data_IF_559276898066
#
_entry.id   IF_559276898066
#
_cell.length_a   1.000
_cell.length_b   1.000
_cell.length_c   1.000
_cell.angle_alpha   90.00
_cell.angle_beta   90.00
_cell.angle_gamma   90.00
#
_symmetry.space_group_name_H-M   'P 1'
#
loop_
_entity.id
_entity.type
_entity.pdbx_description
1 polymer ?
#
# COMPACT_ATOMS: atom_id res chain seq x y z
N UNK A 1 -1.24 -12.38 5.53
CA UNK A 1 -0.42 -11.75 4.60
C UNK A 1 0.73 -12.70 4.43
N UNK A 2 1.88 -11.89 4.55
CA UNK A 2 3.52 -12.54 4.09
C UNK A 2 3.13 -13.60 3.95
N UNK A 3 3.00 -14.59 4.69
CA UNK A 3 2.61 -15.97 4.91
C UNK A 3 1.80 -16.35 3.45
N UNK A 4 0.63 -15.94 3.81
CA UNK A 4 0.02 -16.22 2.47
C UNK A 4 0.40 -16.13 1.23
N UNK A 5 0.80 -14.52 0.73
CA UNK A 5 1.52 -14.39 -0.30
C UNK A 5 2.79 -15.79 -0.98
N UNK A 6 3.48 -16.17 0.24
CA UNK A 6 4.58 -17.31 -0.09
C UNK A 6 4.02 -18.03 -0.33
N UNK A 7 2.82 -18.87 0.72
CA UNK A 7 2.17 -19.98 0.45
C UNK A 7 1.52 -20.10 -1.41
N UNK A 8 1.10 -18.76 -1.36
CA UNK A 8 0.38 -18.87 -3.15
C UNK A 8 1.16 -18.68 -4.09
N UNK A 9 2.69 -18.02 -3.94
CA UNK A 9 4.11 -17.90 -4.72
C UNK A 9 4.06 -19.64 -5.34
N UNK A 10 4.66 -20.64 -3.34
CA UNK A 10 5.00 -21.48 -3.91
C UNK A 10 4.27 -22.51 -4.43
N UNK A 11 2.93 -22.68 -4.46
CA UNK A 11 1.76 -23.38 -5.22
C UNK A 11 2.14 -23.24 -6.75
N UNK A 12 2.18 -21.45 -7.12
CA UNK A 12 2.24 -21.53 -8.77
C UNK A 12 3.86 -22.14 -8.75
N UNK A 13 5.01 -21.64 -7.73
CA UNK A 13 5.94 -22.66 -7.94
C UNK A 13 6.32 -24.10 -8.63
N UNK A 14 5.31 -25.10 -8.19
CA UNK A 14 5.01 -26.26 -7.35
C UNK A 14 4.30 -26.73 -8.73
N UNK A 15 3.11 -25.52 -8.97
CA UNK A 15 2.71 -25.94 -10.46
C UNK A 15 3.59 -26.19 -11.95
N UNK A 16 4.43 -25.04 -11.74
CA UNK A 16 5.48 -24.84 -13.00
C UNK A 16 6.50 -26.08 -13.16
N UNK A 17 7.17 -26.43 -11.97
CA UNK A 17 7.54 -27.46 -11.54
C UNK A 17 7.25 -29.17 -11.77
N UNK A 18 5.96 -29.44 -11.82
CA UNK A 18 5.17 -30.78 -11.78
C UNK A 18 5.26 -30.90 -13.43
N UNK A 19 5.46 -32.25 -14.01
CA UNK A 19 4.98 -32.84 -15.42
C UNK A 19 3.73 -32.81 -16.34
N UNK A 20 2.91 -33.37 -15.02
CA UNK A 20 1.61 -33.78 -15.50
C UNK A 20 0.36 -32.96 -15.35
N UNK A 21 0.31 -32.21 -15.11
CA UNK A 21 -0.39 -31.31 -15.11
C UNK A 21 -0.35 -30.26 -16.05
N UNK A 22 -0.91 -29.63 -17.43
CA UNK A 22 -0.63 -28.31 -18.12
C UNK A 22 -1.51 -27.62 -17.70
N UNK A 23 -2.70 -27.24 -16.50
CA UNK A 23 -3.15 -26.23 -16.56
C UNK A 23 -3.42 -26.08 -15.07
N UNK A 24 -3.09 -24.36 -14.71
CA UNK A 24 -3.57 -23.78 -13.07
C UNK A 24 -4.75 -23.22 -13.04
N UNK A 25 -6.09 -23.35 -13.18
CA UNK A 25 -6.98 -22.05 -13.03
C UNK A 25 -6.45 -21.73 -11.61
N UNK A 26 -6.65 -20.09 -11.77
CA UNK A 26 -6.45 -19.63 -10.57
C UNK A 26 -7.98 -18.67 -10.39
N UNK A 27 -8.88 -18.83 -9.00
CA UNK A 27 -9.65 -18.38 -8.63
C UNK A 27 -9.50 -16.96 -7.96
N UNK A 28 -9.43 -15.95 -9.02
CA UNK A 28 -9.26 -14.63 -8.18
C UNK A 28 -10.28 -13.77 -9.00
N UNK A 29 -10.30 -12.60 -7.82
CA UNK A 29 -10.93 -10.82 -8.08
C UNK A 29 -10.05 -10.07 -8.67
N UNK A 30 -10.27 -9.30 -9.40
CA UNK A 30 -9.49 -8.25 -10.09
C UNK A 30 -8.47 -7.78 -8.92
N UNK A 31 -8.80 -7.46 -7.97
CA UNK A 31 -8.31 -7.16 -6.74
C UNK A 31 -7.15 -8.28 -6.42
N UNK A 32 -7.26 -9.11 -6.86
CA UNK A 32 -6.32 -10.66 -6.18
C UNK A 32 -4.80 -10.62 -6.95
N UNK A 33 -5.40 -10.57 -8.53
CA UNK A 33 -4.64 -10.69 -9.83
C UNK A 33 -3.40 -9.64 -10.02
N UNK A 34 -3.14 -8.46 -8.82
CA UNK A 34 -2.49 -7.78 -9.15
C UNK A 34 -1.07 -8.41 -7.91
N UNK A 35 -1.39 -8.98 -7.18
CA UNK A 35 -0.27 -9.63 -6.02
C UNK A 35 0.29 -10.46 -6.72
N UNK A 36 -0.88 -11.47 -7.64
CA UNK A 36 -0.37 -12.80 -8.62
C UNK A 36 0.56 -12.68 -9.66
N UNK A 37 0.21 -11.30 -9.94
CA UNK A 37 0.83 -10.99 -11.48
C UNK A 37 3.05 -10.50 -10.54
N UNK A 38 2.75 -9.77 -9.48
CA UNK A 38 3.68 -9.66 -9.03
C UNK A 38 4.74 -11.51 -8.45
N UNK A 39 3.96 -11.91 -8.17
CA UNK A 39 4.23 -13.89 -7.65
C UNK A 39 4.83 -14.13 -9.49
N UNK A 40 4.07 -14.00 -9.94
CA UNK A 40 4.35 -14.41 -11.31
C UNK A 40 6.07 -13.83 -12.02
N UNK A 41 5.94 -12.45 -11.92
CA UNK A 41 7.38 -11.97 -12.14
C UNK A 41 8.11 -11.95 -11.48
N UNK A 42 8.52 -12.64 -10.35
CA UNK A 42 9.24 -12.49 -9.19
C UNK A 42 9.83 -14.31 -9.38
N UNK A 43 9.07 -15.04 -9.94
CA UNK A 43 9.12 -16.50 -10.62
C UNK A 43 9.84 -16.44 -11.39
N UNK A 44 9.78 -15.55 -12.44
CA UNK A 44 10.55 -15.39 -14.16
C UNK A 44 11.58 -15.08 -13.59
N UNK A 45 12.00 -14.53 -12.80
CA UNK A 45 13.67 -13.91 -12.21
C UNK A 45 14.10 -15.21 -11.64
N UNK A 46 13.52 -15.84 -10.56
CA UNK A 46 14.19 -17.14 -10.08
C UNK A 46 14.46 -18.42 -10.80
N UNK A 47 13.34 -18.86 -11.78
CA UNK A 47 13.08 -19.75 -12.50
C UNK A 47 13.62 -20.00 -13.39
N UNK A 48 15.16 -20.60 -13.34
CA UNK A 48 16.15 -20.15 -14.75
C UNK A 48 15.53 -21.48 -15.73
N UNK A 49 14.61 -22.24 -15.63
CA UNK A 49 14.18 -23.20 -16.49
C UNK A 49 12.79 -22.91 -17.37
N UNK A 50 12.58 -21.85 -16.98
CA UNK A 50 11.23 -21.37 -17.40
C UNK A 50 11.10 -19.44 -17.91
N UNK A 51 10.23 -19.91 -19.03
CA UNK A 51 9.76 -18.34 -19.67
C UNK A 51 8.64 -17.97 -18.95
N UNK A 52 8.09 -17.01 -18.46
CA UNK A 52 6.43 -16.43 -18.03
C UNK A 52 6.56 -15.18 -19.02
N UNK A 53 5.30 -15.62 -19.80
CA UNK A 53 4.28 -14.55 -20.54
C UNK A 53 2.93 -14.67 -19.74
N UNK A 54 2.92 -12.80 -19.46
CA UNK A 54 2.91 -12.49 -18.54
C UNK A 54 1.24 -11.83 -19.59
N UNK A 55 0.03 -11.60 -19.15
CA UNK A 55 -1.09 -10.90 -20.05
C UNK A 55 -2.17 -10.23 -19.03
N UNK A 56 -1.70 -9.45 -18.37
CA UNK A 56 -2.72 -8.64 -17.31
C UNK A 56 -3.14 -7.32 -18.03
N UNK A 57 -3.80 -7.62 -19.56
CA UNK A 57 -4.88 -6.93 -20.19
C UNK A 57 -6.02 -6.57 -19.16
N UNK A 58 -7.02 -6.08 -19.89
CA UNK A 58 -8.37 -5.35 -19.65
C UNK A 58 -8.99 -6.55 -20.42
N UNK A 59 -10.04 -7.08 -20.27
CA UNK A 59 -10.68 -8.23 -21.32
C UNK A 59 -12.71 -7.39 -21.01
N UNK A 60 -12.44 -6.60 -22.17
CA UNK A 60 -13.85 -6.18 -22.24
C UNK A 60 -14.50 -7.20 -23.41
N UNK A 61 -14.16 -7.54 -24.49
CA UNK A 61 -14.25 -8.38 -25.29
C UNK A 61 -12.73 -9.72 -25.57
N UNK A 62 -13.63 -10.77 -25.55
CA UNK A 62 -12.21 -11.94 -25.97
C UNK A 62 -11.43 -12.04 -26.78
N UNK A 63 -11.96 -10.98 -27.94
CA UNK A 63 -11.23 -11.03 -29.48
C UNK A 63 -10.39 -10.05 -29.12
N UNK A 64 -11.05 -9.03 -28.07
CA UNK A 64 -10.00 -7.58 -28.14
C UNK A 64 -8.32 -7.82 -27.46
N UNK A 65 -9.10 -8.54 -26.17
CA UNK A 65 -7.96 -9.17 -25.36
C UNK A 65 -7.05 -9.95 -25.98
N UNK A 66 -7.62 -10.90 -26.76
CA UNK A 66 -6.90 -11.80 -27.60
C UNK A 66 -5.73 -10.94 -28.63
N UNK A 67 -6.27 -9.94 -28.98
CA UNK A 67 -5.30 -9.17 -30.35
C UNK A 67 -4.22 -8.02 -29.35
N UNK A 68 -4.58 -7.80 -28.45
CA UNK A 68 -3.32 -6.95 -27.53
C UNK A 68 -2.66 -7.64 -26.74
N UNK A 69 -2.68 -9.61 -26.76
CA UNK A 69 -2.28 -10.14 -26.43
C UNK A 69 -0.99 -10.64 -27.36
N UNK A 70 -1.44 -11.15 -28.49
CA UNK A 70 -0.97 -10.95 -29.26
C UNK A 70 0.31 -10.06 -29.86
N UNK A 71 -0.19 -9.19 -30.33
CA UNK A 71 0.66 -7.53 -30.32
C UNK A 71 1.86 -7.32 -29.11
N UNK A 72 1.39 -7.48 -27.89
CA UNK A 72 2.50 -7.94 -26.75
C UNK A 72 3.27 -8.95 -26.70
N UNK A 73 2.54 -10.17 -27.40
CA UNK A 73 3.64 -10.88 -27.57
C UNK A 73 4.81 -11.23 -28.45
N UNK A 74 4.11 -10.76 -29.71
CA UNK A 74 5.15 -10.36 -30.82
C UNK A 74 5.87 -9.42 -30.56
N UNK A 75 6.13 -8.60 -29.82
CA UNK A 75 7.17 -7.04 -29.49
C UNK A 75 7.70 -7.61 -28.70
N UNK A 76 7.32 -8.76 -27.59
CA UNK A 76 8.68 -9.42 -26.55
C UNK A 76 8.88 -10.40 -28.04
N UNK A 77 8.41 -11.27 -28.46
CA UNK A 77 9.34 -12.28 -29.15
C UNK A 77 10.64 -11.01 -29.89
N UNK A 78 10.12 -9.60 -30.79
CA UNK A 78 10.83 -9.28 -31.31
C UNK A 78 12.16 -8.36 -30.42
N UNK A 79 11.87 -7.87 -29.11
CA UNK A 79 12.96 -7.44 -28.40
C UNK A 79 13.68 -8.30 -27.96
N UNK A 80 13.54 -9.50 -27.72
CA UNK A 80 14.19 -10.84 -27.26
C UNK A 80 15.18 -11.24 -28.19
N UNK A 81 14.53 -11.15 -29.48
CA UNK A 81 15.28 -11.22 -31.11
C UNK A 81 16.30 -10.58 -31.30
N UNK A 82 15.83 -9.17 -31.15
CA UNK A 82 17.08 -8.49 -31.09
C UNK A 82 18.26 -8.58 -30.40
N UNK A 83 17.61 -8.79 -29.27
CA UNK A 83 18.73 -8.77 -28.04
C UNK A 83 19.73 -10.28 -28.22
N UNK A 84 18.97 -11.42 -29.06
CA UNK A 84 20.04 -12.33 -28.98
C UNK A 84 21.27 -11.87 -30.33
N UNK A 85 20.55 -11.24 -31.66
CA UNK A 85 21.55 -10.82 -32.64
C UNK A 85 22.66 -9.97 -32.36
N UNK A 86 22.28 -9.19 -31.01
CA UNK A 86 23.28 -8.17 -30.37
C UNK A 86 24.28 -8.72 -29.94
N UNK A 87 23.96 -9.89 -29.45
CA UNK A 87 25.42 -11.34 -28.70
C UNK A 87 25.89 -12.12 -29.57
N UNK A 88 25.43 -12.02 -30.91
CA UNK A 88 25.93 -13.09 -32.08
C UNK A 88 25.44 -14.25 -32.35
N UNK A 89 24.38 -14.38 -31.72
CA UNK A 89 23.18 -15.25 -31.44
C UNK A 89 22.15 -15.20 -32.88
N UNK A 90 21.89 -16.23 -33.73
CA UNK A 90 20.32 -16.29 -34.51
C UNK A 90 19.27 -15.83 -33.74
N UNK A 91 19.01 -15.16 -34.49
CA UNK A 91 17.43 -14.30 -34.34
C UNK A 91 16.37 -14.97 -34.29
N UNK A 92 15.15 -14.94 -33.32
CA UNK A 92 14.15 -15.72 -33.41
C UNK A 92 13.37 -15.32 -34.62
N UNK A 93 12.16 -16.35 -35.02
CA UNK A 93 11.17 -16.12 -35.88
C UNK A 93 9.76 -15.33 -35.28
N UNK A 94 9.71 -14.22 -35.66
CA UNK A 94 8.71 -13.24 -35.46
C UNK A 94 7.26 -14.09 -35.69
N UNK A 95 6.67 -13.33 -34.62
CA UNK A 95 4.98 -13.76 -34.44
C UNK A 95 4.22 -14.38 -35.94
N UNK A 96 3.76 -15.22 -36.22
CA UNK A 96 3.61 -15.95 -37.52
C UNK A 96 1.82 -14.80 -37.67
N UNK A 97 1.37 -14.10 -39.00
CA UNK A 97 0.73 -13.16 -39.14
C UNK A 97 -0.72 -14.07 -38.50
N UNK A 98 -0.48 -15.03 -38.96
CA UNK A 98 -2.18 -16.14 -38.48
C UNK A 98 -2.34 -16.01 -37.32
N UNK A 99 -1.54 -15.53 -36.45
CA UNK A 99 -1.90 -15.25 -34.99
C UNK A 99 -2.06 -13.62 -34.40
N UNK A 100 -2.19 -12.96 -35.48
CA UNK A 100 -3.25 -11.53 -35.45
C UNK A 100 -4.01 -11.05 -36.11
N UNK A 101 -4.43 -12.21 -37.60
CA UNK A 101 -5.51 -12.01 -38.55
C UNK A 101 -6.56 -11.98 -37.69
N UNK A 102 -7.28 -10.64 -37.40
CA UNK A 102 -8.28 -10.87 -37.14
C UNK A 102 -9.51 -11.58 -37.92
N UNK A 103 -9.75 -11.96 -39.32
CA UNK A 103 -10.59 -12.77 -39.55
C UNK A 103 -10.57 -14.33 -38.94
N UNK A 104 -9.58 -14.55 -38.08
CA UNK A 104 -9.35 -16.12 -37.86
C UNK A 104 -9.96 -16.11 -36.74
N UNK A 105 -10.48 -17.20 -36.13
CA UNK A 105 -10.98 -17.54 -34.74
C UNK A 105 -10.07 -17.43 -33.76
N UNK A 106 -10.60 -16.71 -32.83
CA UNK A 106 -9.42 -16.67 -31.84
C UNK A 106 -9.11 -17.42 -31.05
N UNK A 107 -9.84 -18.60 -30.65
CA UNK A 107 -9.41 -19.91 -30.54
C UNK A 107 -8.43 -20.81 -31.05
N UNK A 108 -8.13 -20.50 -32.24
CA UNK A 108 -7.33 -20.95 -33.61
C UNK A 108 -5.86 -19.85 -33.25
N UNK A 109 -6.22 -18.33 -33.17
CA UNK A 109 -5.04 -17.69 -33.09
C UNK A 109 -3.99 -17.53 -32.53
N UNK A 110 -4.82 -18.44 -30.58
CA UNK A 110 -4.23 -18.72 -29.78
C UNK A 110 -3.45 -19.78 -29.73
N UNK A 111 -4.35 -20.95 -30.27
CA UNK A 111 -3.26 -22.39 -30.22
C UNK A 111 -2.10 -21.99 -31.47
N UNK A 112 -2.23 -21.51 -32.73
CA UNK A 112 -0.67 -21.18 -33.33
C UNK A 112 0.40 -20.08 -32.90
N UNK A 113 -0.33 -19.39 -31.76
CA UNK A 113 0.85 -18.52 -30.90
C UNK A 113 1.57 -19.86 -30.21
N UNK A 114 0.43 -20.53 -29.49
CA UNK A 114 1.56 -21.37 -28.41
C UNK A 114 2.30 -22.19 -29.10
N UNK A 115 2.29 -22.82 -30.31
CA UNK A 115 3.08 -23.87 -31.21
C UNK A 115 3.81 -23.00 -31.74
N UNK A 116 3.63 -22.06 -32.07
CA UNK A 116 4.67 -20.69 -32.63
C UNK A 116 6.08 -20.99 -31.23
N UNK A 117 5.31 -20.32 -30.35
CA UNK A 117 6.41 -20.10 -28.91
C UNK A 117 7.29 -21.14 -28.49
N UNK A 118 6.57 -22.51 -29.08
CA UNK A 118 7.44 -23.88 -28.86
C UNK A 118 8.55 -24.27 -29.36
N UNK A 119 8.73 -23.04 -30.80
CA UNK A 119 9.29 -23.57 -32.01
C UNK A 119 10.67 -22.94 -31.28
N UNK A 120 10.02 -21.33 -30.91
CA UNK A 120 11.87 -20.45 -30.37
C UNK A 120 12.34 -21.12 -29.04
N UNK A 121 11.96 -22.10 -28.19
CA UNK A 121 12.47 -22.52 -27.36
C UNK A 121 12.95 -23.50 -27.36
N UNK A 122 14.79 -23.89 -26.56
CA UNK A 122 15.32 -25.03 -26.03
C UNK A 122 14.73 -25.86 -25.77
N UNK A 123 14.77 -27.45 -26.24
CA UNK A 123 14.17 -28.81 -25.55
C UNK A 123 14.10 -28.72 -23.57
N UNK A 124 13.61 -28.34 -23.18
CA UNK A 124 12.92 -28.93 -21.72
C UNK A 124 12.93 -27.39 -21.08
N UNK A 125 12.93 -26.43 -21.67
CA UNK A 125 12.38 -25.20 -20.94
C UNK A 125 10.82 -24.97 -20.84
N UNK A 126 10.55 -24.91 -19.93
CA UNK A 126 9.02 -24.34 -19.88
C UNK A 126 8.51 -22.96 -20.22
N UNK A 127 7.33 -23.39 -20.75
CA UNK A 127 6.97 -21.58 -21.54
C UNK A 127 5.52 -21.82 -20.85
N UNK A 128 5.56 -20.98 -19.80
CA UNK A 128 4.83 -20.28 -18.85
C UNK A 128 3.43 -19.15 -18.79
N UNK A 129 2.53 -20.20 -19.65
CA UNK A 129 1.80 -18.67 -19.93
C UNK A 129 0.32 -18.46 -18.82
N UNK A 130 0.76 -16.93 -18.35
CA UNK A 130 -0.30 -16.07 -17.36
C UNK A 130 -1.04 -15.27 -18.03
N UNK A 131 -2.40 -16.30 -17.99
CA UNK A 131 -3.95 -15.27 -18.58
C UNK A 131 -4.36 -14.70 -17.52
N UNK A 132 -4.17 -13.83 -17.23
CA UNK A 132 -4.59 -12.87 -15.40
C UNK A 132 -5.45 -11.59 -15.98
N UNK A 133 -6.54 -11.95 -17.20
CA UNK A 133 -7.32 -10.61 -17.39
C UNK A 133 -7.42 -9.63 -16.56
N UNK A 134 -7.41 -8.21 -16.26
CA UNK A 134 -8.02 -7.30 -15.38
C UNK A 134 -7.93 -6.15 -15.60
N UNK A 135 -9.00 -5.43 -15.73
CA UNK A 135 -10.65 -5.97 -15.15
C UNK A 135 -10.75 -7.26 -16.39
N UNK A 136 -11.40 -7.96 -15.74
CA UNK A 136 -12.40 -9.53 -16.53
C UNK A 136 -13.72 -8.67 -16.80
N UNK A 137 -13.94 -8.31 -17.99
CA UNK A 137 -15.47 -7.80 -18.56
C UNK A 137 -16.19 -8.93 -19.08
N UNK A 138 -15.79 -9.55 -19.76
CA UNK A 138 -16.22 -10.38 -20.89
C UNK A 138 -16.05 -12.21 -20.17
N UNK A 139 -16.24 -12.42 -19.47
CA UNK A 139 -16.29 -13.57 -18.60
C UNK A 139 -16.57 -14.97 -19.33
N UNK A 140 -17.97 -15.06 -20.19
CA UNK A 140 -17.87 -16.35 -21.19
C UNK A 140 -17.43 -16.20 -22.47
N UNK A 141 -17.06 -14.75 -23.44
CA UNK A 141 -15.96 -15.25 -24.09
C UNK A 141 -14.72 -15.48 -23.78
N UNK A 142 -14.16 -15.13 -22.58
CA UNK A 142 -12.44 -15.71 -22.24
C UNK A 142 -12.74 -16.63 -22.40
N UNK A 143 -13.60 -17.20 -21.04
CA UNK A 143 -13.97 -19.02 -21.20
C UNK A 143 -13.67 -19.72 -22.31
N UNK A 144 -14.60 -18.92 -23.36
CA UNK A 144 -14.20 -19.85 -24.44
C UNK A 144 -13.22 -19.51 -25.13
N UNK A 145 -12.04 -18.67 -25.05
CA UNK A 145 -10.80 -18.40 -25.78
C UNK A 145 -9.71 -19.45 -25.50
N UNK A 146 -9.82 -19.79 -24.00
CA UNK A 146 -9.06 -20.57 -23.30
C UNK A 146 -9.37 -21.69 -22.84
N UNK A 147 -11.09 -22.38 -23.49
CA UNK A 147 -11.10 -23.56 -23.28
C UNK A 147 -10.01 -24.71 -23.63
N UNK A 148 -10.12 -24.54 -24.80
CA UNK A 148 -8.69 -25.48 -25.33
C UNK A 148 -7.49 -25.94 -24.50
N UNK A 149 -7.26 -24.95 -23.40
CA UNK A 149 -5.76 -25.13 -22.58
C UNK A 149 -6.25 -25.87 -21.52
N UNK A 150 -7.19 -26.38 -21.09
CA UNK A 150 -7.57 -27.09 -19.86
C UNK A 150 -7.45 -28.56 -19.93
N UNK A 151 -7.13 -29.17 -21.34
CA UNK A 151 -6.82 -30.70 -21.62
C UNK A 151 -8.12 -31.20 -21.37
N UNK A 152 -9.26 -30.94 -21.60
CA UNK A 152 -10.32 -31.76 -20.96
C UNK A 152 -11.04 -32.91 -21.58
N UNK A 153 -10.32 -32.94 -22.72
CA UNK A 153 -9.96 -34.73 -23.07
C UNK A 153 -8.84 -35.18 -23.52
N UNK A 154 -8.06 -34.85 -22.66
CA UNK A 154 -6.95 -35.49 -22.36
C UNK A 154 -5.56 -34.44 -23.19
N UNK A 155 -4.07 -34.92 -23.14
CA UNK A 155 -2.89 -33.90 -23.37
C UNK A 155 -3.05 -34.20 -24.90
N UNK A 156 -2.54 -32.79 -25.56
CA UNK A 156 -2.54 -32.91 -26.60
C UNK A 156 -1.30 -32.65 -26.88
N UNK A 157 -0.50 -33.06 -28.23
CA UNK A 157 1.15 -33.00 -28.17
C UNK A 157 1.55 -31.65 -28.46
N UNK A 158 0.56 -30.52 -28.51
CA UNK A 158 0.92 -29.09 -29.11
C UNK A 158 0.96 -28.49 -27.46
N UNK A 159 0.64 -29.08 -26.52
CA UNK A 159 0.57 -28.97 -24.96
C UNK A 159 2.07 -28.86 -24.29
N UNK A 160 2.52 -30.04 -24.84
CA UNK A 160 4.02 -29.78 -24.28
C UNK A 160 4.79 -28.85 -23.67
N UNK A 161 5.56 -29.12 -22.90
CA UNK A 161 6.68 -27.79 -22.52
C UNK A 161 5.67 -26.70 -21.88
N UNK A 162 4.34 -26.59 -21.91
CA UNK A 162 3.35 -25.34 -21.96
C UNK A 162 2.79 -25.47 -20.18
N UNK A 163 2.82 -24.34 -19.74
CA UNK A 163 2.26 -24.43 -18.33
C UNK A 163 1.29 -23.62 -18.57
N UNK A 164 -0.31 -23.59 -18.69
CA UNK A 164 -1.16 -22.62 -18.37
C UNK A 164 -2.21 -22.20 -17.41
N UNK A 165 -1.24 -20.85 -16.86
CA UNK A 165 -2.06 -20.07 -15.63
C UNK A 165 -3.39 -19.28 -16.48
N UNK A 166 -4.60 -19.80 -15.67
CA UNK A 166 -5.52 -19.19 -16.58
C UNK A 166 -6.95 -18.62 -15.03
N UNK A 167 -6.68 -17.13 -14.90
CA UNK A 167 -7.87 -17.06 -14.04
C UNK A 167 -9.33 -17.09 -14.47
N UNK A 168 -9.75 -17.38 -13.67
CA UNK A 168 -11.21 -17.63 -13.43
C UNK A 168 -11.81 -16.32 -12.02
N UNK A 169 -12.96 -15.82 -12.77
CA UNK A 169 -13.09 -15.20 -11.60
C UNK A 169 -14.66 -15.85 -10.70
N UNK A 170 -13.83 -15.54 -9.36
CA UNK A 170 -14.81 -15.99 -8.44
C UNK A 170 -16.00 -15.22 -8.14
N UNK A 171 -16.29 -14.38 -8.51
CA UNK A 171 -17.88 -13.87 -8.49
C UNK A 171 -18.65 -14.38 -9.70
N UNK A 172 -18.16 -14.58 -10.58
CA UNK A 172 -18.62 -15.00 -11.81
C UNK A 172 -17.93 -16.32 -12.64
N UNK A 173 -17.89 -17.56 -12.00
CA UNK A 173 -16.91 -18.34 -12.28
C UNK A 173 -17.39 -19.34 -13.88
N UNK A 174 -16.83 -19.57 -14.69
CA UNK A 174 -17.03 -19.88 -15.72
C UNK A 174 -16.15 -21.06 -16.03
N UNK A 175 -14.70 -21.41 -15.51
CA UNK A 175 -14.23 -22.10 -15.60
C UNK A 175 -13.99 -23.52 -14.93
N UNK A 176 -13.82 -23.17 -13.63
CA UNK A 176 -13.96 -24.14 -12.87
C UNK A 176 -15.01 -24.63 -12.39
N UNK A 177 -16.38 -24.74 -12.21
CA UNK A 177 -17.01 -25.45 -12.57
C UNK A 177 -17.84 -26.31 -13.98
N UNK A 178 -16.69 -25.98 -14.73
CA UNK A 178 -16.61 -26.57 -16.00
C UNK A 178 -15.68 -27.49 -16.18
N UNK A 179 -14.77 -27.60 -15.71
CA UNK A 179 -13.85 -28.30 -15.48
C UNK A 179 -14.18 -29.50 -14.17
N UNK A 180 -15.06 -28.94 -12.82
CA UNK A 180 -15.38 -30.01 -12.19
C UNK A 180 -16.39 -30.80 -12.90
N UNK A 181 -17.86 -30.09 -13.94
CA UNK A 181 -18.56 -31.45 -14.37
C UNK A 181 -17.75 -32.01 -15.52
N UNK A 182 -16.85 -31.67 -16.13
CA UNK A 182 -16.11 -32.66 -16.75
C UNK A 182 -15.16 -33.82 -16.15
N UNK A 183 -14.69 -33.56 -15.10
CA UNK A 183 -14.00 -34.16 -13.99
C UNK A 183 -12.55 -34.16 -14.97
N UNK A 184 -12.35 -32.77 -15.45
CA UNK A 184 -10.89 -33.08 -15.86
C UNK A 184 -9.46 -33.14 -14.98
N UNK A 185 -9.15 -34.20 -14.93
CA UNK A 185 -7.96 -35.08 -14.46
C UNK A 185 -6.81 -34.38 -14.00
N UNK A 186 -6.42 -33.55 -15.42
CA UNK A 186 -5.13 -32.49 -15.70
C UNK A 186 -5.65 -30.80 -15.19
N UNK A 187 -6.37 -30.31 -14.53
CA UNK A 187 -6.26 -29.15 -13.83
C UNK A 187 -6.39 -29.06 -12.55
N UNK A 188 -5.31 -27.76 -11.99
CA UNK A 188 -5.32 -27.49 -10.68
C UNK A 188 -6.66 -26.46 -10.61
N UNK A 189 -6.44 -26.33 -9.83
CA UNK A 189 -7.45 -25.26 -8.86
C UNK A 189 -6.42 -24.75 -7.73
N UNK A 190 -6.25 -23.52 -8.14
CA UNK A 190 -5.85 -22.10 -7.16
C UNK A 190 -6.47 -21.33 -6.13
N UNK A 191 -7.58 -21.20 -5.48
CA UNK A 191 -8.28 -20.39 -4.88
C UNK A 191 -7.30 -19.17 -4.06
N UNK A 192 -6.77 -18.43 -4.63
CA UNK A 192 -6.83 -16.42 -4.12
C UNK A 192 -7.26 -16.00 -3.53
N UNK A 193 -7.45 -15.55 -2.29
CA UNK A 193 -8.03 -14.73 -1.61
C UNK A 193 -7.49 -13.65 -0.94
N UNK A 194 -7.00 -12.93 -1.26
CA UNK A 194 -6.54 -11.51 -0.43
C UNK A 194 -7.40 -10.66 -0.10
N UNK A 195 -8.36 -10.98 0.09
CA UNK A 195 -9.27 -9.99 0.75
C UNK A 195 -9.64 -9.42 1.94
N UNK A 196 -9.99 -8.35 2.67
CA UNK A 196 -10.04 -7.72 3.82
C UNK A 196 -10.70 -8.59 4.62
N UNK A 197 -11.79 -9.34 4.45
CA UNK A 197 -12.81 -10.35 5.01
C UNK A 197 -11.87 -11.53 5.62
N UNK A 198 -10.83 -11.96 4.62
CA UNK A 198 -10.45 -13.39 4.64
C UNK A 198 -9.62 -12.46 5.65
N UNK A 199 -8.68 -11.93 5.31
CA UNK A 199 -7.66 -11.43 6.15
C UNK A 199 -8.24 -11.30 7.57
N UNK A 200 -9.43 -10.30 7.78
CA UNK A 200 -10.05 -10.50 9.42
C UNK A 200 -10.23 -11.36 9.83
N UNK A 201 -10.81 -12.46 9.03
CA UNK A 201 -11.78 -13.99 9.59
C UNK A 201 -10.15 -14.80 10.23
N UNK A 202 -9.25 -14.55 9.31
CA UNK A 202 -7.91 -15.09 9.99
C UNK A 202 -7.41 -14.58 11.18
N UNK A 203 -7.45 -13.25 11.48
CA UNK A 203 -7.34 -12.76 12.29
C UNK A 203 -7.94 -13.48 13.78
N UNK A 204 -9.41 -13.40 13.69
CA UNK A 204 -10.92 -14.39 14.18
C UNK A 204 -9.97 -15.10 14.91
N UNK A 205 -9.65 -15.99 13.95
CA UNK A 205 -9.38 -17.48 14.03
C UNK A 205 -7.76 -17.77 14.68
N UNK A 206 -6.75 -16.81 14.34
CA UNK A 206 -5.67 -16.59 15.51
C UNK A 206 -6.37 -16.10 16.40
N UNK A 207 -7.22 -15.35 16.93
CA UNK A 207 -7.62 -15.34 18.48
C UNK A 207 -7.97 -16.13 19.38
N UNK A 208 -8.86 -16.73 18.59
CA UNK A 208 -10.13 -17.99 19.20
C UNK A 208 -9.40 -19.08 19.71
N UNK A 209 -8.46 -19.52 18.75
CA UNK A 209 -7.62 -20.59 18.12
C UNK A 209 -6.39 -21.06 19.63
N UNK A 210 -6.89 -21.11 20.91
CA UNK A 210 -6.02 -21.59 21.57
C UNK A 210 -4.51 -22.91 21.75
N UNK A 211 -4.71 -23.55 20.47
CA UNK A 211 -3.19 -23.67 19.84
C UNK A 211 -2.30 -22.58 19.64
N UNK A 212 -2.38 -21.51 19.30
CA UNK A 212 -1.83 -20.17 19.31
C UNK A 212 -1.07 -19.68 20.97
N UNK A 213 0.62 -19.27 20.92
CA UNK A 213 0.81 -18.64 21.80
C UNK A 213 -0.21 -17.36 21.95
N UNK A 214 -0.38 -17.32 23.45
CA UNK A 214 -1.32 -15.92 24.17
C UNK A 214 -0.64 -14.88 23.24
N UNK A 215 0.32 -14.89 23.29
CA UNK A 215 1.08 -13.15 22.51
C UNK A 215 0.35 -12.99 21.51
N UNK A 216 0.61 -14.04 20.56
CA UNK A 216 -0.12 -14.11 19.19
C UNK A 216 -1.61 -14.05 18.97
N UNK A 217 -2.31 -14.49 20.01
CA UNK A 217 -3.87 -14.11 20.12
C UNK A 217 -3.75 -12.43 20.32
N UNK A 218 -3.41 -12.09 21.28
CA UNK A 218 -3.42 -10.84 21.36
C UNK A 218 -2.80 -10.03 20.78
N UNK A 219 -1.99 -10.60 19.96
CA UNK A 219 -1.63 -9.61 18.97
C UNK A 219 -2.71 -9.40 18.10
N UNK A 220 -3.39 -10.61 17.34
CA UNK A 220 -4.50 -10.98 16.39
C UNK A 220 -5.72 -9.85 17.13
N UNK A 221 -5.96 -9.87 18.64
CA UNK A 221 -7.41 -9.53 19.25
C UNK A 221 -6.63 -7.78 19.60
N UNK A 222 -5.62 -7.48 19.47
CA UNK A 222 -4.78 -5.98 19.10
C UNK A 222 -5.33 -4.91 17.61
N UNK A 223 -5.57 -6.32 16.88
CA UNK A 223 -5.51 -5.72 15.29
C UNK A 223 -7.08 -5.45 15.00
N UNK A 224 -7.97 -6.95 15.41
CA UNK A 224 -9.48 -6.64 15.56
C UNK A 224 -10.07 -5.53 15.81
N UNK A 225 -9.48 -5.04 17.21
CA UNK A 225 -10.04 -3.81 18.45
C UNK A 225 -9.47 -2.81 17.17
N UNK A 226 -8.54 -2.73 16.52
CA UNK A 226 -8.83 -1.62 15.66
C UNK A 226 -9.69 -1.58 14.55
N UNK A 227 -9.48 -2.84 13.98
CA UNK A 227 -10.57 -2.78 13.01
C UNK A 227 -11.99 -2.49 13.41
N UNK A 228 -12.66 -3.11 14.60
CA UNK A 228 -13.95 -2.83 14.93
C UNK A 228 -14.16 -1.16 15.00
N UNK A 229 -13.28 -0.53 15.77
CA UNK A 229 -13.13 0.62 15.99
C UNK A 229 -13.52 1.75 14.76
N UNK A 230 -12.22 1.29 13.47
CA UNK A 230 -12.41 2.03 12.48
C UNK A 230 -14.09 1.78 11.52
N UNK A 231 -14.58 0.72 11.37
CA UNK A 231 -16.07 0.59 11.04
C UNK A 231 -16.97 0.95 11.96
N UNK A 232 -16.75 1.50 13.72
CA UNK A 232 -18.03 1.94 14.39
C UNK A 232 -18.63 0.99 14.94
N UNK A 233 -17.71 -0.44 14.92
CA UNK A 233 -17.99 -1.56 16.09
C UNK A 233 -18.00 -1.17 17.67
N UNK A 234 -18.71 0.04 18.26
CA UNK A 234 -17.94 0.84 19.53
C UNK A 234 -17.73 0.01 20.65
N UNK A 235 -19.33 -1.21 20.64
CA UNK A 235 -18.63 -2.39 21.47
C UNK A 235 -17.86 -3.43 21.71
N UNK A 236 -17.80 -3.53 20.57
CA UNK A 236 -16.89 -4.95 20.31
C UNK A 236 -15.36 -4.38 20.33
N UNK A 237 -14.90 -3.11 19.85
CA UNK A 237 -13.72 -2.60 20.28
C UNK A 237 -13.66 -2.23 21.79
N UNK A 238 -14.67 -1.87 22.61
CA UNK A 238 -14.48 -2.01 23.17
C UNK A 238 -13.75 -3.00 24.47
N UNK A 239 -15.40 -3.86 24.54
CA UNK A 239 -14.48 -5.14 25.29
C UNK A 239 -13.11 -5.93 24.67
N UNK A 240 -12.80 -5.71 23.26
CA UNK A 240 -11.34 -5.98 23.34
C UNK A 240 -10.26 -5.38 23.71
N UNK A 241 -10.57 -3.82 23.76
CA UNK A 241 -9.42 -2.91 24.32
C UNK A 241 -9.42 -3.49 26.04
N UNK A 242 -10.27 -3.52 26.93
CA UNK A 242 -10.41 -4.47 28.11
C UNK A 242 -10.03 -5.02 28.29
N UNK A 243 -9.98 -6.57 27.15
CA UNK A 243 -9.34 -7.61 27.34
C UNK A 243 -7.82 -7.54 27.19
N UNK A 244 -7.32 -6.69 26.16
CA UNK A 244 -5.94 -6.12 26.27
C UNK A 244 -5.68 -5.56 27.71
N UNK A 245 -6.33 -4.40 28.07
CA UNK A 245 -5.49 -3.86 29.24
C UNK A 245 -5.66 -5.06 30.61
N UNK A 246 -6.42 -5.87 30.47
CA UNK A 246 -6.12 -6.80 31.75
C UNK A 246 -5.32 -7.72 31.35
N UNK A 247 -4.91 -8.78 30.07
CA UNK A 247 -3.80 -9.12 29.93
C UNK A 247 -2.21 -8.52 30.23
N UNK A 248 -2.27 -7.14 29.55
CA UNK A 248 -1.05 -6.67 29.92
C UNK A 248 -0.90 -6.11 31.41
N UNK A 249 -1.79 -6.00 32.34
CA UNK A 249 -2.12 -5.52 33.25
C UNK A 249 -1.33 -6.88 34.22
N UNK A 250 -1.75 -8.06 34.19
CA UNK A 250 -1.53 -9.36 34.60
C UNK A 250 -0.08 -9.20 34.82
N UNK A 251 0.40 -9.30 33.58
CA UNK A 251 1.98 -9.48 32.97
C UNK A 251 3.01 -7.85 33.15
N UNK A 252 1.88 -7.09 34.13
CA UNK A 252 3.10 -6.07 34.21
C UNK A 252 3.78 -4.78 33.11
N UNK A 253 3.06 -5.52 32.26
CA UNK A 253 3.43 -4.73 30.70
C UNK A 253 2.65 -3.05 30.94
N UNK A 254 3.15 -2.18 31.28
CA UNK A 254 2.70 -1.11 30.99
C UNK A 254 2.79 -0.38 30.15
N UNK A 255 3.65 -0.79 28.61
CA UNK A 255 3.24 -0.29 27.49
C UNK A 255 1.95 -0.59 27.02
N UNK A 256 1.81 -1.75 26.85
CA UNK A 256 0.34 -2.94 26.58
C UNK A 256 -0.93 -1.97 27.10
N UNK A 257 -0.64 -1.73 28.41
CA UNK A 257 -1.35 -1.14 29.25
C UNK A 257 -2.19 0.24 28.75
N UNK A 258 -0.80 1.19 28.54
CA UNK A 258 -1.24 2.36 27.79
C UNK A 258 -1.89 2.05 26.45
N UNK A 259 -1.38 1.40 25.49
CA UNK A 259 -1.37 0.93 24.30
C UNK A 259 -3.23 1.32 24.47
N UNK A 260 -3.72 -0.15 25.42
CA UNK A 260 -4.92 -0.51 25.29
C UNK A 260 -5.66 0.58 25.72
N UNK A 261 -5.76 1.14 27.13
CA UNK A 261 -6.03 2.59 27.65
C UNK A 261 -6.40 3.74 26.89
N UNK A 262 -5.22 3.74 26.23
CA UNK A 262 -5.01 4.87 24.13
C UNK A 262 -6.54 4.40 23.91
N UNK A 263 -6.47 3.15 23.30
CA UNK A 263 -7.74 2.27 22.62
C UNK A 263 -8.89 2.71 23.11
N UNK A 264 -9.33 2.55 24.23
CA UNK A 264 -10.47 3.17 25.33
C UNK A 264 -10.70 4.26 25.06
N UNK A 265 -9.82 5.25 24.91
CA UNK A 265 -9.71 6.55 24.59
C UNK A 265 -10.55 7.10 23.44
N UNK A 266 -10.19 6.36 22.06
CA UNK A 266 -10.75 6.47 20.90
C UNK A 266 -11.94 5.87 20.63
N UNK A 267 -12.31 4.64 21.81
CA UNK A 267 -14.16 4.43 21.30
C UNK A 267 -14.36 5.68 22.19
N UNK A 268 -14.18 6.30 22.97
CA UNK A 268 -15.10 7.30 23.75
C UNK A 268 -15.24 8.05 22.79
N UNK A 269 -14.24 8.76 22.03
CA UNK A 269 -14.37 9.64 21.18
C UNK A 269 -15.09 9.73 20.37
N UNK A 270 -14.74 8.79 19.61
CA UNK A 270 -15.53 8.14 18.18
C UNK A 270 -17.02 7.71 18.83
N UNK A 271 -17.44 7.53 20.38
CA UNK A 271 -18.60 7.73 20.67
C UNK A 271 -19.27 8.74 20.78
N UNK A 272 -18.44 9.72 20.63
CA UNK A 272 -19.26 11.26 21.12
C UNK A 272 -18.64 11.89 22.55
N UNK A 273 -18.11 11.28 23.14
CA UNK A 273 -17.98 11.44 24.72
C UNK A 273 -16.05 11.63 24.69
N UNK A 274 -15.95 13.61 24.84
CA UNK A 274 -14.66 13.68 25.13
C UNK A 274 -14.28 13.87 26.66
N UNK A 275 -15.30 13.98 26.94
CA UNK A 275 -14.46 13.63 28.36
C UNK A 275 -14.50 11.97 29.18
N UNK A 276 -14.94 11.37 28.57
CA UNK A 276 -14.69 10.36 29.06
C UNK A 276 -13.30 9.77 28.56
N UNK A 277 -13.15 10.05 27.17
CA UNK A 277 -11.35 10.02 26.25
C UNK A 277 -11.15 10.33 27.12
N UNK A 278 -10.95 12.01 27.50
CA UNK A 278 -9.94 12.45 28.06
C UNK A 278 -9.65 11.77 29.43
N UNK A 279 -10.42 11.03 29.98
CA UNK A 279 -9.95 10.47 31.17
C UNK A 279 -9.47 8.76 31.06
N UNK A 280 -9.35 8.26 29.88
CA UNK A 280 -8.90 7.26 29.92
C UNK A 280 -7.27 7.49 29.28
N UNK A 281 -7.17 8.58 27.68
CA UNK A 281 -5.88 8.81 28.09
C UNK A 281 -4.91 9.67 28.99
N UNK A 282 -5.58 10.47 30.20
CA UNK A 282 -5.30 10.55 31.62
C UNK A 282 -4.38 9.40 32.17
N UNK A 283 -5.50 8.23 32.31
CA UNK A 283 -4.90 7.17 32.67
C UNK A 283 -3.78 6.01 31.91
N UNK A 284 -3.82 6.37 30.73
CA UNK A 284 -2.70 6.09 29.71
C UNK A 284 -1.27 6.48 29.73
N UNK A 285 -1.23 7.75 29.91
CA UNK A 285 0.04 8.68 30.54
C UNK A 285 0.72 8.02 31.48
N UNK A 286 0.49 7.88 33.01
CA UNK A 286 1.41 7.20 33.93
C UNK A 286 2.05 5.71 33.18
N UNK A 287 0.88 4.86 32.41
CA UNK A 287 1.36 3.59 31.86
C UNK A 287 2.58 3.91 30.88
N UNK A 288 2.15 4.62 30.66
CA UNK A 288 3.05 5.24 29.05
C UNK A 288 4.76 5.77 29.30
N UNK A 289 4.77 6.19 30.43
CA UNK A 289 5.62 6.63 31.12
C UNK A 289 6.60 5.72 32.06
N UNK A 290 5.85 4.88 32.60
CA UNK A 290 6.19 3.70 33.19
C UNK A 290 6.80 2.94 31.97
N UNK A 291 6.48 2.60 31.11
CA UNK A 291 7.13 2.14 29.78
C UNK A 291 8.12 2.38 29.01
N UNK A 292 8.29 3.37 29.32
CA UNK A 292 9.71 4.47 29.08
C UNK A 292 9.51 4.38 27.40
N UNK A 293 7.83 4.10 26.98
CA UNK A 293 7.71 4.11 25.09
C UNK A 293 7.33 5.70 24.73
N UNK A 294 8.16 6.30 24.15
CA UNK A 294 7.79 7.60 24.21
C UNK A 294 7.00 8.44 23.18
N UNK A 295 7.19 7.14 22.12
CA UNK A 295 5.82 7.13 21.10
C UNK A 295 4.70 6.95 21.82
N UNK A 296 4.44 6.61 22.79
CA UNK A 296 3.28 6.19 23.37
C UNK A 296 2.91 6.87 24.49
N UNK A 297 3.56 7.91 24.67
CA UNK A 297 3.65 9.09 25.31
C UNK A 297 3.33 9.96 24.42
N UNK A 298 3.55 10.35 23.64
CA UNK A 298 3.41 11.23 22.91
C UNK A 298 1.90 11.59 22.02
N UNK A 299 1.72 9.81 21.97
CA UNK A 299 0.57 10.14 21.10
C UNK A 299 -1.00 10.17 22.24
N UNK A 300 -0.69 9.78 23.60
CA UNK A 300 -1.33 9.81 24.89
C UNK A 300 -1.63 11.41 25.09
N UNK A 301 -0.30 12.30 24.81
CA UNK A 301 -0.19 14.18 25.26
C UNK A 301 -0.97 14.54 23.88
N UNK A 302 -1.26 13.97 22.48
CA UNK A 302 -1.23 14.72 21.35
C UNK A 302 -3.09 14.54 21.64
N UNK A 303 -3.09 13.19 22.00
CA UNK A 303 -4.92 12.76 22.37
C UNK A 303 -5.59 13.67 23.57
N UNK A 304 -4.53 13.82 24.41
CA UNK A 304 -5.54 14.53 25.84
C UNK A 304 -5.42 16.12 25.24
N UNK A 305 -4.80 16.99 24.84
CA UNK A 305 -4.28 18.13 24.55
C UNK A 305 -5.70 17.98 23.15
N UNK A 306 -5.79 17.34 22.55
CA UNK A 306 -7.00 17.17 21.84
C UNK A 306 -8.35 17.14 22.44
N UNK A 307 -8.85 16.47 23.54
CA UNK A 307 -9.93 16.01 24.41
C UNK A 307 -10.30 17.45 24.84
N UNK A 308 -8.62 18.16 26.17
CA UNK A 308 -9.16 19.46 26.46
C UNK A 308 -9.75 20.78 25.67
N UNK A 309 -8.63 20.58 24.67
CA UNK A 309 -9.18 21.72 23.86
C UNK A 309 -10.80 21.74 23.33
N UNK A 310 -11.69 20.52 22.95
CA UNK A 310 -12.85 20.57 22.76
C UNK A 310 -13.54 20.82 23.66
N UNK A 311 -13.26 20.18 24.84
CA UNK A 311 -13.96 20.74 26.40
C UNK A 311 -13.74 22.08 26.74
N UNK A 312 -13.21 23.01 25.60
CA UNK A 312 -13.15 24.35 26.06
C UNK A 312 -12.09 24.89 27.06
N UNK A 313 -11.26 23.93 27.59
CA UNK A 313 -10.25 23.57 28.62
C UNK A 313 -8.81 24.34 28.11
N UNK A 314 -8.89 25.25 27.35
CA UNK A 314 -7.60 25.70 26.44
C UNK A 314 -6.49 25.67 27.15
N UNK A 315 -6.41 26.69 28.49
CA UNK A 315 -5.06 26.06 28.87
C UNK A 315 -4.24 24.91 29.45
N UNK A 316 -4.99 24.07 29.67
CA UNK A 316 -4.39 22.60 29.75
C UNK A 316 -4.15 22.36 28.26
N UNK A 317 -5.03 21.84 27.08
CA UNK A 317 -4.95 22.07 26.49
C UNK A 317 -3.30 22.12 25.28
N UNK A 318 -2.93 23.85 25.73
CA UNK A 318 -1.33 24.01 25.28
C UNK A 318 -0.61 23.89 26.64
N UNK A 319 -0.93 22.94 27.43
CA UNK A 319 0.27 22.33 28.36
C UNK A 319 0.69 21.05 27.92
N UNK A 320 -0.27 20.36 27.30
CA UNK A 320 -0.41 18.85 26.75
C UNK A 320 0.19 18.78 25.28
N UNK A 321 -0.01 20.13 24.51
CA UNK A 321 0.45 20.25 23.14
C UNK A 321 1.79 20.75 23.16
N UNK A 322 2.64 20.97 23.84
CA UNK A 322 3.72 21.80 24.44
C UNK A 322 4.43 21.00 24.87
N UNK A 323 4.43 20.02 25.74
CA UNK A 323 4.78 18.69 25.94
C UNK A 323 5.35 17.54 25.25
N UNK A 324 3.72 17.30 23.99
CA UNK A 324 3.82 16.50 22.63
C UNK A 324 4.86 16.90 22.02
N UNK A 325 4.57 18.33 21.56
CA UNK A 325 5.96 18.83 21.11
C UNK A 325 7.52 18.84 21.37
N UNK A 326 7.71 18.89 22.60
CA UNK A 326 9.05 18.13 23.05
C UNK A 326 9.09 16.73 22.67
N UNK A 327 8.56 15.69 23.24
CA UNK A 327 8.27 14.45 23.16
C UNK A 327 8.31 13.92 21.37
N UNK A 328 7.90 15.16 20.45
CA UNK A 328 8.04 14.69 19.15
C UNK A 328 9.77 14.91 19.01
N UNK A 329 9.85 16.33 19.15
CA UNK A 329 10.98 16.78 19.14
C UNK A 329 12.10 16.00 19.25
N UNK A 330 12.48 14.99 20.17
CA UNK A 330 13.27 14.36 21.03
C UNK A 330 12.88 12.81 20.06
N UNK A 331 11.97 12.42 19.44
CA UNK A 331 11.77 11.26 18.72
C UNK A 331 12.22 11.86 17.14
N UNK A 332 12.40 13.06 16.84
CA UNK A 332 13.16 13.69 15.45
C UNK A 332 11.73 13.28 14.48
N UNK A 333 10.47 13.42 14.94
CA UNK A 333 9.66 13.31 14.18
C UNK A 333 8.72 14.44 14.01
N UNK A 334 9.26 15.53 13.16
CA UNK A 334 9.26 16.90 12.28
C UNK A 334 7.72 17.33 12.28
N UNK A 335 6.67 16.34 11.51
CA UNK A 335 5.57 16.76 11.41
C UNK A 335 4.36 17.07 12.29
N UNK A 336 4.73 15.84 13.51
CA UNK A 336 4.58 15.62 14.51
C UNK A 336 4.74 17.01 15.71
N UNK A 337 6.16 17.30 15.76
CA UNK A 337 6.66 18.51 16.59
C UNK A 337 5.65 19.75 16.03
N UNK A 338 5.61 19.93 14.46
CA UNK A 338 4.94 21.07 14.03
C UNK A 338 3.13 21.25 14.22
N UNK A 339 2.83 19.73 14.45
CA UNK A 339 1.38 19.81 14.26
C UNK A 339 1.10 19.92 15.96
N UNK A 340 2.01 19.68 16.75
CA UNK A 340 1.38 20.06 18.12
C UNK A 340 1.86 21.67 18.21
N UNK A 341 2.54 22.13 17.80
CA UNK A 341 3.01 23.61 17.89
C UNK A 341 1.71 24.32 17.16
N UNK A 342 1.12 23.93 15.78
CA UNK A 342 0.56 24.84 15.64
C UNK A 342 -1.03 24.21 16.51
N UNK A 343 -1.43 23.37 16.85
CA UNK A 343 -2.60 23.11 18.11
C UNK A 343 -2.62 23.82 19.14
N UNK A 344 -1.04 24.08 19.74
CA UNK A 344 -0.24 24.55 20.88
C UNK A 344 -0.91 26.21 21.03
N UNK A 345 -0.73 26.59 19.83
CA UNK A 345 -0.82 28.18 19.39
C UNK A 345 -2.58 28.25 19.61
N UNK A 346 -3.01 27.62 18.70
CA UNK A 346 -4.50 27.46 18.44
C UNK A 346 -5.09 27.93 20.15
N UNK A 347 -4.71 26.62 21.17
CA UNK A 347 -4.92 26.95 22.37
C UNK A 347 -4.49 28.10 22.97
N UNK A 348 -3.26 28.18 22.48
CA UNK A 348 -2.83 29.69 23.74
C UNK A 348 -4.02 30.79 23.05
N UNK A 349 -3.88 31.18 21.52
CA UNK A 349 -4.76 32.23 21.19
C UNK A 349 -6.31 32.26 21.96
N UNK A 350 -6.90 31.19 22.26
CA UNK A 350 -8.42 30.80 22.42
C UNK A 350 -8.24 30.97 24.52
N UNK A 351 -7.13 31.06 24.85
CA UNK A 351 -6.87 31.68 26.18
C UNK A 351 -6.62 33.48 26.40
N UNK A 352 -6.43 33.54 25.08
CA UNK A 352 -5.77 35.28 24.96
C UNK A 352 -4.66 35.42 24.90
N UNK A 353 -3.65 34.60 24.82
CA UNK A 353 -2.45 34.38 24.88
C UNK A 353 -1.88 34.84 23.31
N UNK A 354 -2.52 36.29 22.13
CA UNK A 354 -1.94 36.18 21.09
C UNK A 354 -0.54 35.82 20.46
N UNK A 355 0.23 36.76 21.71
CA UNK A 355 1.81 37.39 21.59
C UNK A 355 2.54 35.53 21.51
N UNK A 356 2.40 34.64 22.51
CA UNK A 356 2.56 33.04 22.58
C UNK A 356 1.64 32.19 20.94
N UNK A 357 1.30 32.70 20.38
CA UNK A 357 0.57 31.56 19.59
C UNK A 357 1.43 32.62 18.54
N UNK A 358 1.29 33.38 18.72
CA UNK A 358 2.08 33.92 17.18
C UNK A 358 3.67 33.23 17.31
N UNK A 359 4.58 33.54 18.60
CA UNK A 359 5.24 32.76 18.78
C UNK A 359 5.75 31.88 18.10
N UNK A 360 4.75 30.57 18.65
CA UNK A 360 4.54 29.18 18.69
C UNK A 360 4.49 28.67 16.93
N UNK A 361 3.67 29.46 16.16
CA UNK A 361 3.44 29.43 14.56
C UNK A 361 4.20 29.67 13.88
N UNK A 362 5.26 31.25 14.41
CA UNK A 362 6.71 31.31 13.31
C UNK A 362 7.46 30.41 13.70
N UNK A 363 8.06 29.98 15.11
CA UNK A 363 8.74 28.83 15.03
C UNK A 363 8.28 27.94 14.84
N UNK A 364 7.20 27.41 13.98
CA UNK A 364 6.83 25.89 13.67
C UNK A 364 6.85 26.55 12.16
N UNK A 365 6.44 27.45 11.31
CA UNK A 365 7.10 27.88 10.26
C UNK A 365 8.52 27.85 9.98
N UNK A 366 9.12 27.97 10.59
CA UNK A 366 10.82 28.46 10.44
C UNK A 366 10.79 26.69 10.33
N UNK A 367 10.19 25.61 11.16
CA UNK A 367 10.76 24.27 10.76
C UNK A 367 10.16 23.59 9.38
N UNK A 368 9.46 24.18 9.24
CA UNK A 368 8.45 23.56 7.82
C UNK A 368 9.76 24.41 6.63
N UNK A 369 9.78 25.18 6.56
CA UNK A 369 11.21 26.19 5.84
C UNK A 369 12.27 25.42 5.93
N UNK A 370 13.01 24.62 7.16
CA UNK A 370 13.85 23.69 7.36
C UNK A 370 13.90 22.44 6.96
N UNK A 371 12.81 21.63 6.83
CA UNK A 371 12.36 20.29 6.17
C UNK A 371 11.48 20.27 5.04
N UNK A 372 10.97 21.33 4.74
CA UNK A 372 10.18 21.28 3.00
C UNK A 372 8.70 21.05 3.09
N UNK A 373 8.45 21.48 4.49
CA UNK A 373 6.83 20.87 5.08
C UNK A 373 6.11 22.12 4.10
N UNK A 374 5.25 22.33 3.01
CA UNK A 374 5.16 23.19 2.20
C UNK A 374 3.63 23.61 3.03
N UNK A 375 3.09 22.35 2.73
CA UNK A 375 1.35 22.79 3.38
C UNK A 375 0.99 22.77 4.67
N UNK A 376 2.07 22.29 5.38
CA UNK A 376 1.79 22.98 6.88
C UNK A 376 2.25 24.26 7.01
N UNK A 377 3.31 24.77 6.29
CA UNK A 377 4.13 26.18 6.00
C UNK A 377 2.53 27.38 5.95
N UNK A 378 1.92 26.74 5.22
CA UNK A 378 1.12 27.73 4.34
C UNK A 378 -0.23 28.03 5.40
N UNK A 379 -0.63 26.71 5.71
CA UNK A 379 -1.58 26.54 7.20
C UNK A 379 -0.70 27.32 8.88
N UNK A 380 0.14 27.26 9.07
CA UNK A 380 0.58 28.37 9.26
C UNK A 380 0.47 29.94 9.01
N UNK A 381 0.73 30.31 8.39
CA UNK A 381 0.91 31.25 7.44
C UNK A 381 -0.62 31.85 7.64
N UNK A 382 -1.70 31.49 7.26
CA UNK A 382 -3.40 32.44 6.92
C UNK A 382 -3.54 32.15 8.50
N UNK A 383 -2.77 31.23 9.52
CA UNK A 383 -3.18 31.66 10.84
C UNK A 383 -2.35 32.77 11.58
N UNK A 384 -1.27 32.88 10.71
CA UNK A 384 -0.70 34.10 10.88
C UNK A 384 -0.82 35.72 10.67
N UNK A 385 -1.45 35.26 9.36
CA UNK A 385 -2.03 36.32 8.87
C UNK A 385 -3.67 36.75 9.36
N UNK A 386 -4.11 35.92 9.38
CA UNK A 386 -5.32 35.95 10.15
C UNK A 386 -5.68 36.83 12.09
N UNK A 387 -4.83 36.55 12.81
CA UNK A 387 -4.30 36.72 13.72
C UNK A 387 -3.67 38.58 13.77
N UNK A 388 -2.49 38.65 12.66
CA UNK A 388 -2.04 39.72 12.16
C UNK A 388 -3.50 40.87 12.09
N UNK A 389 -4.09 40.38 11.33
CA UNK A 389 -4.66 41.71 10.25
C UNK A 389 -6.08 41.52 11.22
N UNK A 390 -6.40 40.71 12.63
CA UNK A 390 -7.46 40.92 13.30
C UNK A 390 -6.84 41.62 14.90
N UNK A 391 -5.94 41.65 14.73
CA UNK A 391 -5.18 42.98 15.75
C UNK A 391 -4.89 44.41 15.13
N UNK A 392 -5.05 44.81 14.12
CA UNK A 392 -5.00 45.60 13.18
C UNK A 392 -3.39 45.77 12.56
N UNK A 393 -2.50 44.88 12.88
CA UNK A 393 -1.47 45.27 12.27
C UNK A 393 -1.34 44.43 10.70
N UNK A 394 -1.96 45.32 9.68
CA UNK A 394 -1.79 45.76 8.08
C UNK A 394 -0.79 44.61 7.67
N UNK A 395 0.07 45.62 7.79
CA UNK A 395 1.54 45.24 7.53
C UNK A 395 2.01 43.63 7.28
N UNK A 396 2.51 43.66 8.69
CA UNK A 396 2.54 42.39 8.93
C UNK A 396 1.69 41.42 8.45
N UNK A 397 0.64 41.02 8.31
CA UNK A 397 -0.45 40.68 8.03
C UNK A 397 -0.47 40.29 6.29
N UNK A 398 0.03 41.62 5.57
CA UNK A 398 0.38 41.64 4.32
C UNK A 398 1.47 40.80 3.79
N UNK A 399 2.73 40.95 4.83
CA UNK A 399 3.88 40.17 4.57
C UNK A 399 3.67 38.53 4.55
N UNK A 400 2.87 38.22 5.86
CA UNK A 400 2.70 36.91 5.78
C UNK A 400 2.32 36.31 4.62
N UNK A 401 1.24 37.07 3.86
CA UNK A 401 0.06 37.04 2.77
C UNK A 401 1.21 36.56 1.72
N UNK A 402 2.40 37.72 1.46
CA UNK A 402 3.25 37.17 0.72
C UNK A 402 3.83 36.60 0.37
N UNK A 403 4.64 35.79 1.93
CA UNK A 403 5.21 34.82 2.08
C UNK A 403 4.50 33.12 1.45
N UNK A 404 3.45 33.27 1.26
CA UNK A 404 2.95 32.46 0.47
C UNK A 404 3.27 31.62 -0.65
N UNK A 405 3.50 32.76 -1.71
CA UNK A 405 4.25 33.23 -2.91
C UNK A 405 5.37 32.39 -3.01
N UNK A 406 5.72 31.10 -3.84
CA UNK A 406 6.84 30.32 -4.08
C UNK A 406 7.95 31.99 -4.87
N UNK A 407 7.29 32.01 -5.73
CA UNK A 407 7.97 33.62 -6.34
C UNK A 407 8.60 35.04 -5.91
N UNK A 408 7.74 35.48 -4.66
CA UNK A 408 8.09 36.38 -3.51
C UNK A 408 9.51 35.38 -2.93
N UNK A 409 8.93 34.38 -2.26
CA UNK A 409 9.96 33.74 -1.66
C UNK A 409 11.17 33.57 -2.20
N UNK A 410 11.20 33.01 -3.69
CA UNK A 410 12.39 32.84 -4.14
C UNK A 410 13.35 34.42 -4.50
N UNK A 411 12.48 35.40 -4.42
CA UNK A 411 13.20 36.98 -4.58
C UNK A 411 13.68 37.06 -3.50
N UNK A 412 13.25 37.31 -2.83
CA UNK A 412 13.38 37.34 -1.24
C UNK A 412 15.00 36.76 -0.67
N UNK A 413 14.75 35.22 -0.83
CA UNK A 413 16.18 34.41 -0.51
C UNK A 413 17.19 35.23 -1.49
N UNK A 414 17.08 35.76 -2.74
CA UNK A 414 18.07 36.14 -3.80
C UNK A 414 18.40 37.40 -3.17
N UNK A 415 17.63 38.03 -2.27
CA UNK A 415 18.05 40.00 -1.82
C UNK A 415 18.96 39.28 -0.34
N UNK A 416 18.67 38.02 0.17
CA UNK A 416 19.22 38.17 1.39
C UNK A 416 20.51 37.58 1.18
N UNK A 417 20.64 36.78 -0.12
CA UNK A 417 22.23 36.48 -0.15
C UNK A 417 22.87 36.91 -0.86
N UNK A 418 23.77 38.15 -0.78
CA UNK A 418 24.45 39.10 -1.39
C UNK A 418 25.69 38.44 -1.20
N UNK A 419 26.24 37.41 -2.36
CA UNK A 419 27.60 37.50 -2.45
C UNK A 419 28.15 35.68 -2.22
N UNK A 420 27.68 34.53 -2.91
CA UNK A 420 28.58 33.93 -3.72
C UNK A 420 28.20 33.44 -5.08
N UNK A 421 28.30 34.20 -5.63
CA UNK A 421 28.77 34.81 -7.59
C UNK A 421 29.52 35.21 -8.29
N UNK A 422 30.74 35.14 -7.77
CA UNK A 422 32.11 35.63 -8.88
C UNK A 422 33.63 35.19 -8.28
N UNK A 423 33.99 34.20 -7.73
CA UNK A 423 35.32 34.00 -7.62
C UNK A 423 36.30 33.22 -8.66
N UNK A 424 35.53 32.45 -9.62
CA UNK A 424 36.05 31.68 -11.05
C UNK A 424 36.05 32.73 -12.16
N UNK A 425 36.39 33.64 -12.38
CA UNK A 425 36.93 33.92 -13.44
C UNK A 425 37.81 34.97 -13.27
N UNK A 426 39.01 34.40 -13.50
CA UNK A 426 40.44 35.17 -13.64
C UNK A 426 41.75 34.53 -13.03
N UNK A 427 41.79 33.31 -13.70
CA UNK A 427 43.28 32.46 -13.72
C UNK A 427 42.94 31.57 -14.75
N UNK A 428 43.27 32.20 -15.97
CA UNK A 428 43.79 31.55 -17.27
C UNK A 428 45.02 32.59 -18.03
N UNK A 429 46.08 31.74 -17.86
CA UNK A 429 47.04 32.88 -18.31
C UNK A 429 48.39 32.20 -17.60
N UNK A 430 49.01 31.42 -17.86
CA UNK A 430 50.29 31.01 -18.45
C UNK A 430 51.39 29.56 -18.16
N UNK A 431 50.79 28.73 -19.05
CA UNK A 431 52.00 27.84 -19.19
C UNK A 431 53.28 28.28 -19.55
N UNK A 432 54.17 27.27 -19.34
CA UNK A 432 54.92 26.35 -20.16
C UNK A 432 54.88 25.47 -20.16
#
# INVERSE_FOLDING_TARGET
MHREFSAIESSIEAFVDQPDDPTLLIEATDNDVVPVLKMMQSLDERVGDAVFLNFPFPCDSADAYLQTCMEALARQIDEASSARIERGETGWLPLPLTCIDPRRAPVTRLRDAVMHVRTLMPEGTKVVWAWLPSPLGDFGGFAKLVLQCLALNGFEEWMEGHRFCIRDDRKHPCLIPLARDRKAEHVLILPVDFSSEKATRHLVDIANDAAHPIEQRMGALMQIAGIDLAHGRLPDAQRKYYALFSFHAERKDSTGCAVALHGLGDVALRHGSPRDAKDWYLRALPAALDGRNLLVVLNALMATGGCFNKLGEHAKAATYFGLASDAAGRLMLVHTKIEAMEKGGVALLACGQAAEAAKSWIAAKGLCEQFGCERQRISLLDRLVSLYGNAGLKTEARAYELEKDPRYMARLREAIAPGIRDATSGYEGVRP
#
